data_IF_280693630058
#
_entry.id   IF_280693630058
#
_cell.length_a   1.000
_cell.length_b   1.000
_cell.length_c   1.000
_cell.angle_alpha   90.00
_cell.angle_beta   90.00
_cell.angle_gamma   90.00
#
_symmetry.space_group_name_H-M   'P 1'
#
loop_
_entity.id
_entity.type
_entity.pdbx_description
1 polymer ?
#
# COMPACT_ATOMS: atom_id res chain seq x y z
N UNK A 1 -14.69 -44.62 -38.20
CA UNK A 1 -13.33 -44.17 -37.44
C UNK A 1 -12.46 -43.04 -38.30
N UNK A 2 -12.07 -43.33 -39.25
CA UNK A 2 -10.90 -42.86 -40.09
C UNK A 2 -10.85 -41.53 -40.33
N UNK A 3 -11.93 -40.51 -40.02
CA UNK A 3 -12.11 -38.75 -40.14
C UNK A 3 -11.25 -38.04 -39.14
N UNK A 4 -10.88 -38.71 -38.01
CA UNK A 4 -10.15 -37.66 -37.05
C UNK A 4 -8.57 -37.01 -37.36
N UNK A 5 -8.07 -38.96 -37.55
CA UNK A 5 -6.11 -38.55 -38.41
C UNK A 5 -6.53 -37.45 -39.28
N UNK A 6 -6.93 -37.90 -40.71
CA UNK A 6 -6.86 -37.05 -41.40
C UNK A 6 -6.98 -34.95 -41.34
N UNK A 7 -7.84 -35.09 -40.44
CA UNK A 7 -7.93 -33.31 -40.50
C UNK A 7 -7.29 -33.02 -38.87
N UNK A 8 -6.34 -33.34 -38.44
CA UNK A 8 -5.47 -33.54 -37.78
C UNK A 8 -4.28 -33.26 -38.14
N UNK A 9 -3.79 -34.06 -39.23
CA UNK A 9 -2.59 -34.18 -39.99
C UNK A 9 -2.95 -32.99 -41.06
N UNK A 10 -3.85 -32.25 -41.34
CA UNK A 10 -4.43 -31.33 -42.21
C UNK A 10 -3.84 -29.73 -41.45
N UNK A 11 -4.41 -29.76 -40.41
CA UNK A 11 -3.99 -29.00 -39.86
C UNK A 11 -2.55 -28.23 -39.72
N UNK A 12 -2.03 -29.25 -39.01
CA UNK A 12 -0.39 -29.63 -39.37
C UNK A 12 0.63 -28.84 -40.05
N UNK A 13 0.00 -29.05 -41.31
CA UNK A 13 0.49 -28.70 -42.92
C UNK A 13 0.31 -27.33 -43.12
N UNK A 14 -0.72 -26.84 -42.10
CA UNK A 14 -1.13 -25.53 -42.64
C UNK A 14 -0.67 -24.51 -41.52
N UNK A 15 -0.05 -25.04 -40.97
CA UNK A 15 0.78 -24.22 -39.58
C UNK A 15 0.15 -23.48 -38.27
N UNK A 16 -1.39 -24.02 -38.58
CA UNK A 16 -1.97 -24.12 -37.13
C UNK A 16 -1.55 -24.78 -35.91
N UNK A 17 -0.26 -24.34 -35.56
CA UNK A 17 0.24 -25.05 -33.94
C UNK A 17 -0.53 -24.34 -32.97
N UNK A 18 -1.23 -25.22 -32.26
CA UNK A 18 -2.15 -24.85 -31.11
C UNK A 18 -1.00 -23.37 -29.90
N UNK A 19 -1.98 -22.49 -30.05
CA UNK A 19 -0.83 -21.37 -29.11
C UNK A 19 -0.51 -22.04 -27.68
N UNK A 20 -0.96 -23.51 -26.97
CA UNK A 20 -0.79 -23.99 -26.16
C UNK A 20 1.33 -24.80 -26.61
N UNK A 21 1.22 -25.05 -27.67
CA UNK A 21 2.71 -26.04 -27.99
C UNK A 21 3.57 -24.92 -28.38
N UNK A 22 3.03 -23.73 -28.76
CA UNK A 22 4.04 -22.81 -28.89
C UNK A 22 4.56 -21.77 -27.70
N UNK A 23 3.52 -21.87 -26.38
CA UNK A 23 3.96 -21.69 -25.22
C UNK A 23 4.67 -22.63 -24.19
N UNK A 24 4.98 -23.66 -24.78
CA UNK A 24 5.77 -25.11 -24.03
C UNK A 24 6.59 -25.32 -24.33
N UNK A 25 7.12 -24.69 -26.11
CA UNK A 25 8.21 -24.83 -26.72
C UNK A 25 9.08 -23.29 -26.25
N UNK A 26 8.43 -22.01 -25.94
CA UNK A 26 8.86 -20.65 -24.86
C UNK A 26 9.11 -21.40 -23.76
N UNK A 27 8.57 -22.12 -23.02
CA UNK A 27 8.88 -22.23 -21.70
C UNK A 27 10.05 -22.80 -21.29
N UNK A 28 10.69 -24.32 -22.27
CA UNK A 28 11.58 -24.57 -22.34
C UNK A 28 12.49 -23.75 -22.79
N UNK A 29 12.50 -22.90 -23.45
CA UNK A 29 13.54 -22.16 -23.73
C UNK A 29 13.76 -21.19 -22.91
N UNK A 30 13.04 -20.28 -22.29
CA UNK A 30 13.31 -19.83 -20.83
C UNK A 30 13.49 -20.59 -19.67
N UNK A 31 13.75 -22.25 -19.60
CA UNK A 31 14.18 -23.02 -18.83
C UNK A 31 15.38 -23.31 -18.94
N UNK A 32 15.67 -23.20 -20.04
CA UNK A 32 17.65 -23.09 -20.83
C UNK A 32 17.91 -22.11 -20.86
N UNK A 33 17.58 -20.99 -20.52
CA UNK A 33 18.01 -19.32 -20.19
C UNK A 33 18.78 -19.01 -18.85
N UNK A 34 17.58 -19.88 -18.16
CA UNK A 34 17.06 -19.34 -16.73
C UNK A 34 18.56 -20.26 -16.08
N UNK A 35 19.06 -21.45 -16.89
CA UNK A 35 20.00 -22.37 -16.34
C UNK A 35 21.45 -21.76 -16.83
N UNK A 36 21.55 -21.40 -17.84
CA UNK A 36 22.63 -20.51 -18.46
C UNK A 36 22.52 -19.42 -17.62
N UNK A 37 21.56 -18.75 -17.26
CA UNK A 37 21.95 -17.51 -15.94
C UNK A 37 21.88 -17.81 -15.09
N UNK A 38 21.76 -18.80 -14.45
CA UNK A 38 22.34 -19.03 -12.98
C UNK A 38 23.83 -19.60 -13.59
N UNK A 39 24.48 -20.50 -14.18
CA UNK A 39 25.57 -20.49 -14.17
C UNK A 39 26.50 -18.83 -14.67
N UNK A 40 26.12 -18.30 -15.42
CA UNK A 40 27.18 -17.03 -15.01
C UNK A 40 26.54 -16.58 -14.23
N UNK A 41 25.55 -16.35 -13.33
CA UNK A 41 25.37 -15.63 -11.97
C UNK A 41 26.26 -16.32 -10.78
N UNK A 42 26.59 -17.98 -10.70
CA UNK A 42 27.78 -18.27 -10.28
C UNK A 42 28.99 -18.21 -10.46
N UNK A 43 29.33 -17.78 -11.80
CA UNK A 43 30.83 -17.64 -12.11
C UNK A 43 30.84 -15.99 -11.59
N UNK A 44 30.00 -15.22 -11.93
CA UNK A 44 30.28 -14.06 -11.44
C UNK A 44 30.37 -13.84 -9.69
N UNK A 45 29.58 -14.91 -9.17
CA UNK A 45 29.71 -14.53 -7.53
C UNK A 45 30.84 -15.59 -7.51
N UNK A 46 31.54 -16.03 -8.19
CA UNK A 46 32.55 -16.66 -8.27
C UNK A 46 34.06 -15.91 -7.73
N UNK A 47 33.57 -15.39 -9.57
CA UNK A 47 34.97 -13.76 -9.40
C UNK A 47 34.78 -12.78 -8.14
N UNK A 48 33.73 -12.02 -7.92
CA UNK A 48 33.60 -11.61 -6.88
C UNK A 48 33.73 -11.99 -5.89
N UNK A 49 33.97 -13.14 -4.84
CA UNK A 49 34.44 -14.05 -3.97
C UNK A 49 36.23 -13.78 -4.02
N UNK A 50 36.47 -13.11 -5.38
CA UNK A 50 37.87 -13.26 -5.53
C UNK A 50 38.41 -11.98 -5.37
N UNK A 51 37.81 -10.82 -5.77
CA UNK A 51 37.62 -9.35 -5.26
C UNK A 51 38.40 -8.89 -4.17
N UNK A 52 39.18 -8.61 -3.89
CA UNK A 52 39.88 -7.82 -2.55
C UNK A 52 39.47 -6.60 -2.53
N UNK A 53 38.37 -6.65 -1.26
CA UNK A 53 37.73 -5.14 -1.04
C UNK A 53 39.23 -4.15 -1.39
N UNK A 54 40.21 -3.69 -1.43
CA UNK A 54 40.85 -3.16 -1.50
C UNK A 54 40.97 -2.35 -3.18
N UNK A 55 40.01 -2.99 -4.34
CA UNK A 55 40.36 -2.47 -5.61
C UNK A 55 39.67 -1.59 -5.20
N UNK A 56 39.86 -0.08 -5.77
CA UNK A 56 39.73 1.21 -5.79
C UNK A 56 38.59 1.51 -6.98
N UNK A 57 38.27 0.27 -7.44
CA UNK A 57 36.92 0.41 -8.47
C UNK A 57 35.30 0.03 -7.21
N UNK A 58 35.85 -0.21 -6.35
CA UNK A 58 34.42 -0.24 -4.90
C UNK A 58 34.37 0.99 -4.87
N UNK A 59 35.89 1.65 -4.36
CA UNK A 59 35.40 3.09 -3.67
C UNK A 59 35.12 4.02 -5.01
N UNK A 60 35.45 3.91 -5.68
CA UNK A 60 34.99 4.66 -6.92
C UNK A 60 33.77 4.70 -7.37
N UNK A 61 32.82 3.36 -7.71
CA UNK A 61 31.81 3.43 -7.37
C UNK A 61 30.79 3.72 -5.97
N UNK A 62 30.91 3.44 -5.01
CA UNK A 62 30.46 3.65 -3.68
C UNK A 62 30.66 5.96 -3.68
N UNK A 63 31.86 6.52 -4.17
CA UNK A 63 31.38 7.72 -4.18
C UNK A 63 31.15 8.21 -5.30
N UNK A 64 30.47 7.66 -6.14
CA UNK A 64 30.32 8.41 -7.71
C UNK A 64 28.52 7.94 -6.83
N UNK A 65 28.40 6.92 -6.52
CA UNK A 65 26.98 6.49 -5.94
C UNK A 65 25.79 7.69 -4.75
N UNK A 66 27.13 7.48 -3.78
CA UNK A 66 27.09 8.34 -2.84
C UNK A 66 27.01 10.35 -3.30
N UNK A 67 27.30 10.55 -4.63
CA UNK A 67 27.52 12.16 -4.97
C UNK A 67 25.86 11.99 -6.20
N UNK A 68 25.74 11.22 -6.91
CA UNK A 68 24.21 10.80 -7.49
C UNK A 68 22.97 11.21 -6.33
N UNK A 69 22.73 10.41 -5.21
CA UNK A 69 22.36 10.36 -4.03
C UNK A 69 21.96 11.89 -3.03
N UNK A 70 23.32 12.65 -3.23
CA UNK A 70 23.32 14.05 -2.52
C UNK A 70 22.62 15.25 -4.23
N UNK A 71 22.56 14.74 -5.41
CA UNK A 71 22.45 15.97 -5.92
C UNK A 71 21.07 15.63 -6.07
N UNK A 72 19.98 14.51 -5.82
CA UNK A 72 18.94 14.29 -5.60
C UNK A 72 18.44 14.80 -4.34
N UNK A 73 19.00 14.87 -3.11
CA UNK A 73 18.61 15.46 -1.70
C UNK A 73 18.98 16.98 -1.76
N UNK A 74 18.94 18.06 -2.29
CA UNK A 74 18.77 19.37 -2.17
C UNK A 74 17.70 19.82 -1.82
N UNK A 75 17.27 20.33 -0.81
CA UNK A 75 16.17 21.21 -0.14
C UNK A 75 15.76 22.31 -1.06
N UNK A 76 14.66 22.80 -1.41
CA UNK A 76 13.87 23.59 -1.23
C UNK A 76 14.46 24.71 -0.95
N UNK A 77 14.43 26.39 -1.19
CA UNK A 77 15.28 27.19 -0.75
C UNK A 77 14.79 27.66 0.71
N UNK A 78 15.84 28.57 0.88
CA UNK A 78 15.55 29.90 2.12
C UNK A 78 14.55 30.18 2.17
N UNK A 79 13.62 30.80 3.67
CA UNK A 79 13.09 32.17 4.11
C UNK A 79 12.91 32.16 5.30
N UNK A 80 13.84 32.97 6.29
CA UNK A 80 12.77 33.85 7.79
C UNK A 80 11.85 33.18 8.45
N UNK A 81 12.42 33.08 9.91
CA UNK A 81 13.12 34.07 11.06
C UNK A 81 12.96 33.70 12.01
N UNK A 82 14.10 33.95 12.85
CA UNK A 82 14.12 34.30 14.23
C UNK A 82 13.17 35.12 15.27
N UNK A 83 12.50 34.07 16.19
CA UNK A 83 11.72 34.89 17.32
C UNK A 83 11.71 33.64 18.46
N UNK A 84 12.54 33.49 19.82
CA UNK A 84 12.36 32.99 20.87
C UNK A 84 11.12 33.76 21.89
N UNK A 85 10.05 32.97 22.38
CA UNK A 85 9.59 32.71 23.45
C UNK A 85 8.51 32.35 23.83
N UNK A 86 8.02 31.26 24.96
CA UNK A 86 7.00 31.04 25.93
C UNK A 86 6.37 29.57 25.88
N UNK A 87 6.90 29.27 26.92
CA UNK A 87 6.02 28.30 27.72
C UNK A 87 5.61 27.50 27.41
N UNK A 88 5.65 25.97 27.65
CA UNK A 88 4.28 24.73 28.11
C UNK A 88 3.46 25.37 28.53
N UNK A 89 2.00 24.66 29.48
CA UNK A 89 2.03 23.27 28.58
C UNK A 89 0.57 22.92 27.94
N UNK A 90 0.59 21.98 27.18
CA UNK A 90 -0.83 20.69 27.63
C UNK A 90 -0.24 19.69 26.55
N UNK A 91 -0.18 18.28 27.49
CA UNK A 91 -0.46 16.82 26.89
C UNK A 91 -1.62 17.09 26.81
N UNK A 92 -2.60 16.45 25.53
CA UNK A 92 -3.65 15.48 25.35
C UNK A 92 -3.50 14.69 24.05
N UNK A 93 -3.50 13.26 23.95
CA UNK A 93 -3.93 13.03 23.14
C UNK A 93 -3.44 12.50 21.71
N UNK A 94 -1.99 12.10 21.75
CA UNK A 94 -1.98 11.24 20.45
C UNK A 94 -0.73 10.40 20.80
N UNK A 95 -1.00 9.55 22.16
CA UNK A 95 -0.59 7.46 21.88
C UNK A 95 -1.10 6.55 20.79
N UNK A 96 -0.90 5.92 20.68
CA UNK A 96 0.29 5.15 19.94
C UNK A 96 0.22 4.36 19.28
N UNK A 97 0.95 4.27 17.97
CA UNK A 97 1.30 3.20 16.68
C UNK A 97 2.48 3.88 15.64
N UNK A 98 3.23 3.75 16.51
CA UNK A 98 4.46 4.24 15.63
C UNK A 98 5.59 3.09 16.40
N UNK A 99 6.18 1.87 15.65
CA UNK A 99 6.80 1.09 16.90
C UNK A 99 7.87 2.00 16.66
N UNK A 100 8.57 1.74 18.52
CA UNK A 100 10.00 1.87 19.11
C UNK A 100 10.65 1.09 17.99
N UNK A 101 11.67 2.45 17.51
CA UNK A 101 12.82 1.86 17.00
C UNK A 101 13.57 1.82 18.01
N UNK A 102 14.25 0.77 18.42
CA UNK A 102 15.70 0.85 19.73
C UNK A 102 15.83 1.83 19.72
N UNK A 103 15.76 2.72 21.25
CA UNK A 103 16.50 4.04 21.44
C UNK A 103 17.82 3.84 21.56
N UNK A 104 18.84 2.63 21.35
CA UNK A 104 20.08 2.24 21.29
C UNK A 104 20.33 2.23 19.80
N UNK A 105 19.73 2.03 18.86
CA UNK A 105 19.66 2.17 17.45
C UNK A 105 19.98 3.93 16.66
N UNK A 106 18.91 4.68 17.45
CA UNK A 106 19.02 5.88 17.21
C UNK A 106 20.22 6.55 17.66
N UNK A 107 21.14 6.50 19.22
CA UNK A 107 21.78 6.71 19.70
C UNK A 107 23.41 5.93 18.58
N UNK A 108 23.09 5.04 18.29
CA UNK A 108 24.58 4.47 17.31
C UNK A 108 24.07 5.19 16.18
N UNK A 109 22.88 5.53 15.44
CA UNK A 109 23.04 6.46 14.29
C UNK A 109 23.35 8.08 14.49
N UNK A 110 23.21 8.43 15.46
CA UNK A 110 23.82 9.67 16.13
C UNK A 110 25.43 9.65 16.30
N UNK A 111 25.92 9.05 16.95
CA UNK A 111 27.61 8.48 16.94
C UNK A 111 28.17 8.28 15.92
N UNK A 112 27.00 7.94 14.83
CA UNK A 112 27.62 7.55 13.86
C UNK A 112 28.22 8.69 12.47
N UNK A 113 26.74 9.66 12.51
CA UNK A 113 26.60 10.70 12.30
C UNK A 113 27.49 12.20 12.94
N UNK A 114 27.86 11.72 13.88
CA UNK A 114 29.30 12.49 14.78
C UNK A 114 30.51 12.45 14.09
N UNK A 115 30.97 11.01 14.01
CA UNK A 115 31.87 10.73 13.66
C UNK A 115 32.11 10.88 12.33
N UNK A 116 31.28 10.90 11.77
CA UNK A 116 31.45 11.18 10.39
C UNK A 116 30.99 12.12 9.47
N UNK A 117 30.64 13.30 10.43
CA UNK A 117 30.66 14.82 10.05
C UNK A 117 32.59 15.42 10.65
N UNK A 118 32.83 14.48 11.83
CA UNK A 118 34.31 14.94 11.92
C UNK A 118 35.21 15.08 11.00
N UNK A 119 35.03 12.99 10.95
CA UNK A 119 36.25 12.62 9.69
C UNK A 119 36.03 13.73 8.58
N UNK A 120 34.80 14.10 8.01
CA UNK A 120 34.64 15.35 6.69
C UNK A 120 35.27 16.26 7.24
N UNK A 121 35.00 16.82 8.61
CA UNK A 121 36.21 18.53 8.70
C UNK A 121 37.27 17.52 8.75
N UNK A 122 37.83 16.62 9.11
CA UNK A 122 39.33 16.25 8.88
C UNK A 122 39.70 15.83 7.26
N UNK A 123 39.16 15.99 6.73
CA UNK A 123 39.54 15.31 5.26
C UNK A 123 39.20 16.93 4.32
N UNK A 124 38.64 18.07 4.72
CA UNK A 124 38.45 19.26 4.40
C UNK A 124 40.10 20.12 4.74
N UNK A 125 40.34 19.63 5.64
CA UNK A 125 41.77 20.04 6.28
C UNK A 125 43.16 19.24 5.48
N UNK A 126 42.61 18.35 5.34
CA UNK A 126 43.81 17.37 4.57
C UNK A 126 43.59 17.83 3.30
N UNK A 127 42.45 18.23 2.55
CA UNK A 127 42.43 18.49 1.17
C UNK A 127 43.04 19.77 1.11
N UNK A 128 43.14 21.17 1.63
CA UNK A 128 43.77 22.41 1.79
C UNK A 128 45.25 21.46 2.28
N UNK A 129 45.36 20.96 2.86
CA UNK A 129 47.21 20.86 3.05
C UNK A 129 47.31 20.38 1.67
N UNK A 130 47.15 19.19 1.58
CA UNK A 130 47.31 18.41 -0.10
C UNK A 130 47.49 19.17 -1.07
N UNK A 131 46.63 20.15 -1.36
CA UNK A 131 46.40 21.66 -2.41
C UNK A 131 47.42 22.46 -2.39
N UNK A 132 47.85 22.87 -1.01
CA UNK A 132 48.58 23.86 -0.84
C UNK A 132 50.52 23.13 -0.91
N UNK A 133 50.89 21.76 -0.66
CA UNK A 133 51.31 21.11 -1.39
C UNK A 133 51.67 20.85 -2.52
N UNK A 134 50.80 20.39 -3.43
CA UNK A 134 50.79 20.60 -5.09
C UNK A 134 51.04 21.90 -5.25
N UNK A 135 50.46 22.98 -4.85
CA UNK A 135 50.71 24.12 -5.53
C UNK A 135 52.39 24.83 -5.15
N UNK A 136 53.35 23.94 -3.75
CA UNK A 136 54.26 24.16 -3.58
C UNK A 136 55.20 23.64 -4.81
N UNK A 137 54.78 22.34 -4.70
CA UNK A 137 55.35 21.16 -5.67
C UNK A 137 55.72 22.20 -7.23
N UNK A 138 54.01 22.15 -7.81
CA UNK A 138 54.09 23.24 -8.95
C UNK A 138 54.85 24.46 -8.99
N UNK A 139 55.24 25.36 -8.11
CA UNK A 139 55.97 26.73 -8.21
C UNK A 139 57.24 25.85 -8.12
N UNK A 140 57.51 25.24 -7.51
CA UNK A 140 59.41 24.54 -7.78
C UNK A 140 59.55 23.60 -9.14
N UNK A 141 58.91 23.56 -9.83
CA UNK A 141 58.79 22.92 -10.89
C UNK A 141 58.96 23.50 -12.01
N UNK A 142 58.17 25.03 -11.94
CA UNK A 142 58.14 25.83 -12.74
C UNK A 142 59.39 26.88 -12.23
N UNK A 143 60.39 26.30 -10.93
CA UNK A 143 61.62 27.36 -10.79
C UNK A 143 62.52 26.60 -11.63
N UNK A 144 62.27 25.47 -11.28
CA UNK A 144 63.65 24.32 -11.92
C UNK A 144 63.21 24.52 -13.25
N UNK A 145 62.12 24.67 -13.97
CA UNK A 145 62.37 24.35 -15.72
C UNK A 145 63.11 25.96 -16.00
N UNK A 146 63.03 26.74 -15.89
CA UNK A 146 63.68 28.48 -16.01
C UNK A 146 65.64 27.81 -16.18
N UNK A 147 66.05 27.77 -14.93
CA UNK A 147 67.39 26.85 -15.53
C UNK A 147 67.75 26.03 -16.67
N UNK A 148 66.70 25.09 -16.43
CA UNK A 148 66.82 23.40 -17.53
C UNK A 148 66.24 24.32 -18.78
N UNK A 149 65.52 25.34 -19.30
CA UNK A 149 65.35 26.16 -20.45
C UNK A 149 66.55 26.84 -20.98
N UNK A 150 67.05 27.32 -19.97
CA UNK A 150 67.88 28.13 -19.90
C UNK A 150 69.71 27.12 -20.46
N UNK A 151 69.86 26.04 -19.89
CA UNK A 151 70.93 25.27 -20.04
C UNK A 151 70.58 24.46 -21.71
N UNK A 152 69.31 23.81 -21.66
CA UNK A 152 69.01 23.62 -22.78
C UNK A 152 69.23 24.37 -23.92
N UNK A 153 68.58 25.89 -24.07
CA UNK A 153 69.20 27.04 -24.99
C UNK A 153 70.56 26.83 -25.12
N UNK A 154 71.46 26.44 -24.40
CA UNK A 154 73.01 27.11 -24.15
C UNK A 154 74.03 26.02 -25.23
N UNK A 155 73.04 24.76 -24.71
CA UNK A 155 73.80 23.39 -25.07
C UNK A 155 73.38 23.31 -26.38
N UNK A 156 72.01 24.00 -27.39
CA UNK A 156 71.61 23.92 -28.32
C UNK A 156 72.62 24.54 -29.59
N UNK A 157 72.91 26.09 -29.00
CA UNK A 157 73.76 26.62 -29.71
C UNK A 157 75.21 26.48 -29.45
N UNK A 158 75.95 25.28 -28.61
CA UNK A 158 77.14 24.42 -28.29
C UNK A 158 76.96 23.40 -29.54
N UNK A 159 76.36 22.38 -29.39
CA UNK A 159 75.91 21.37 -30.62
C UNK A 159 76.06 21.44 -32.31
N UNK A 160 76.88 21.74 -32.47
CA UNK A 160 77.21 21.40 -33.92
C UNK A 160 77.36 20.11 -34.43
N UNK A 161 76.98 19.23 -33.45
CA UNK A 161 76.57 17.85 -33.35
C UNK A 161 75.65 17.26 -33.98
N UNK A 162 75.28 16.84 -35.70
CA UNK A 162 74.29 15.83 -36.15
C UNK A 162 73.57 14.99 -35.82
N UNK A 163 74.43 14.09 -35.26
CA UNK A 163 74.35 12.76 -35.12
C UNK A 163 73.50 12.65 -33.85
N UNK A 164 73.69 12.88 -32.53
CA UNK A 164 72.16 13.03 -31.44
C UNK A 164 71.68 13.41 -31.26
N UNK A 165 71.37 14.93 -31.96
CA UNK A 165 69.85 15.67 -32.24
C UNK A 165 69.35 14.75 -33.30
N UNK A 166 69.72 13.93 -33.88
CA UNK A 166 68.53 13.22 -35.09
C UNK A 166 68.23 12.32 -34.29
N UNK A 167 68.31 11.39 -33.40
CA UNK A 167 68.43 10.42 -32.52
C UNK A 167 67.41 10.61 -31.77
N UNK A 168 67.95 12.08 -30.99
CA UNK A 168 66.49 12.32 -29.95
C UNK A 168 65.81 12.87 -30.68
N UNK A 169 65.30 13.58 -31.92
CA UNK A 169 64.68 13.63 -32.51
C UNK A 169 63.42 12.82 -33.10
N UNK A 170 64.05 11.43 -33.71
CA UNK A 170 63.82 10.32 -33.27
C UNK A 170 62.75 9.57 -32.71
N UNK A 171 63.31 9.89 -31.55
CA UNK A 171 62.69 9.33 -30.44
C UNK A 171 61.42 9.95 -29.92
N UNK A 172 61.77 11.27 -30.25
CA UNK A 172 60.09 12.45 -29.69
C UNK A 172 59.64 11.61 -30.65
N UNK A 173 59.49 11.17 -31.58
CA UNK A 173 58.44 11.63 -33.15
C UNK A 173 58.00 9.93 -33.10
N UNK A 174 58.67 8.96 -32.59
CA UNK A 174 58.30 7.83 -32.01
C UNK A 174 57.02 7.64 -30.87
N UNK A 175 57.36 8.67 -29.35
CA UNK A 175 56.97 9.03 -28.17
C UNK A 175 55.23 9.67 -28.60
N UNK A 176 55.27 10.85 -29.72
CA UNK A 176 53.93 10.89 -30.66
C UNK A 176 53.45 10.35 -30.95
N UNK A 177 53.83 9.25 -31.60
CA UNK A 177 53.07 8.44 -32.85
C UNK A 177 52.23 7.32 -31.72
N UNK A 178 53.29 6.93 -30.39
CA UNK A 178 52.92 6.23 -29.21
C UNK A 178 51.72 6.74 -28.55
N UNK A 179 51.34 8.14 -28.80
CA UNK A 179 50.79 8.88 -27.64
C UNK A 179 49.01 9.10 -28.16
N UNK A 180 49.16 9.50 -30.03
CA UNK A 180 48.53 9.47 -30.85
C UNK A 180 47.62 8.22 -31.03
N UNK A 181 47.91 6.95 -30.83
CA UNK A 181 48.17 5.49 -30.92
C UNK A 181 47.07 5.57 -29.74
N UNK A 182 47.69 5.80 -29.08
CA UNK A 182 47.13 5.42 -27.15
C UNK A 182 45.90 6.79 -27.10
N UNK A 183 45.89 7.72 -27.70
CA UNK A 183 44.94 8.70 -27.47
C UNK A 183 43.41 7.99 -28.38
N UNK A 184 43.90 7.60 -29.69
CA UNK A 184 42.38 6.95 -30.44
C UNK A 184 42.12 5.52 -30.24
N UNK A 185 43.20 5.01 -29.04
CA UNK A 185 42.67 3.67 -28.25
C UNK A 185 41.59 4.08 -27.20
N UNK A 186 42.22 5.00 -26.63
CA UNK A 186 41.15 5.46 -25.90
C UNK A 186 39.90 6.06 -26.06
N UNK A 187 39.97 6.65 -27.06
CA UNK A 187 38.69 7.12 -28.13
C UNK A 187 37.59 6.48 -28.11
N UNK A 188 38.45 5.43 -28.79
CA UNK A 188 37.53 3.86 -29.02
C UNK A 188 36.98 2.89 -27.60
N UNK A 189 37.81 3.51 -26.95
CA UNK A 189 37.34 2.40 -25.46
C UNK A 189 36.05 3.64 -24.51
N UNK A 190 36.14 4.81 -24.77
CA UNK A 190 35.06 5.87 -24.57
C UNK A 190 34.23 5.54 -25.72
N UNK A 191 33.90 5.33 -26.71
CA UNK A 191 33.00 4.94 -27.47
C UNK A 191 32.37 3.42 -26.91
N UNK A 192 33.06 2.76 -27.03
CA UNK A 192 32.87 0.96 -25.86
C UNK A 192 31.86 1.29 -25.17
N UNK A 193 32.45 2.14 -24.17
CA UNK A 193 32.00 2.09 -23.13
C UNK A 193 30.37 2.48 -22.79
N UNK A 194 30.47 3.83 -23.58
CA UNK A 194 29.46 4.54 -24.13
C UNK A 194 27.87 3.86 -24.73
N UNK A 195 28.60 3.24 -25.39
CA UNK A 195 27.48 2.24 -26.18
C UNK A 195 27.08 0.92 -25.03
N UNK A 196 28.34 0.85 -23.92
CA UNK A 196 27.33 -0.32 -22.81
C UNK A 196 26.61 0.29 -21.92
N UNK A 197 26.50 1.49 -21.92
CA UNK A 197 25.62 2.47 -20.59
C UNK A 197 24.85 2.71 -21.50
N UNK A 198 24.09 2.74 -22.98
CA UNK A 198 23.16 2.63 -23.20
C UNK A 198 22.79 1.23 -23.77
N UNK A 199 22.83 0.82 -23.91
CA UNK A 199 22.78 -0.67 -24.14
C UNK A 199 22.26 -1.25 -22.38
N UNK A 200 22.41 -0.61 -21.23
CA UNK A 200 22.33 -0.94 -20.14
C UNK A 200 20.82 0.22 -19.39
N UNK A 201 21.27 1.34 -20.39
CA UNK A 201 19.77 2.06 -20.12
C UNK A 201 18.60 1.24 -20.67
N UNK A 202 18.81 0.80 -22.13
CA UNK A 202 17.50 -0.08 -22.76
C UNK A 202 17.27 -0.91 -21.52
N UNK A 203 18.04 -1.93 -21.11
CA UNK A 203 17.41 -3.21 -19.99
C UNK A 203 17.08 -2.35 -19.15
N UNK A 204 17.12 -1.31 -18.88
CA UNK A 204 16.28 -0.51 -17.59
C UNK A 204 15.55 -0.18 -17.84
N UNK A 205 14.98 0.89 -18.32
CA UNK A 205 13.91 0.53 -19.54
C UNK A 205 12.91 -0.64 -19.70
N UNK A 206 13.41 -1.54 -19.88
CA UNK A 206 12.50 -2.62 -20.53
C UNK A 206 11.88 -3.21 -19.15
N UNK A 207 13.03 -3.37 -17.82
CA UNK A 207 12.82 -4.06 -16.97
C UNK A 207 11.97 -2.69 -16.09
N UNK A 208 11.53 -1.49 -16.65
CA UNK A 208 10.58 -0.76 -15.88
C UNK A 208 9.65 -1.12 -16.43
N UNK A 209 9.33 -0.77 -17.91
CA UNK A 209 8.10 -1.77 -18.66
C UNK A 209 7.56 -2.82 -18.19
N UNK A 210 8.45 -3.84 -17.66
CA UNK A 210 7.58 -5.37 -17.57
C UNK A 210 7.18 -4.91 -15.82
N UNK A 211 7.95 -4.18 -14.96
CA UNK A 211 7.88 -3.68 -13.81
C UNK A 211 6.04 -3.41 -13.44
N UNK A 212 6.24 -2.32 -14.32
CA UNK A 212 4.85 -1.30 -15.04
C UNK A 212 3.23 -2.29 -15.28
N UNK A 213 3.71 -3.05 -16.21
CA UNK A 213 2.69 -4.20 -16.53
C UNK A 213 2.20 -4.88 -15.58
N UNK A 214 3.27 -5.54 -14.84
CA UNK A 214 2.89 -6.45 -13.56
C UNK A 214 2.31 -5.43 -12.21
N UNK A 215 2.83 -4.60 -12.28
CA UNK A 215 1.63 -3.86 -11.46
C UNK A 215 0.25 -2.92 -11.55
N UNK A 216 0.16 -2.78 -13.30
CA UNK A 216 -0.97 -2.71 -13.49
C UNK A 216 -1.33 -4.26 -13.37
N UNK A 217 -1.47 -5.49 -14.21
CA UNK A 217 -1.97 -6.68 -13.48
C UNK A 217 -2.33 -7.11 -12.07
N UNK A 218 -1.51 -6.73 -11.66
CA UNK A 218 -1.92 -6.81 -9.76
C UNK A 218 -2.71 -6.28 -9.57
N UNK A 219 -3.01 -4.79 -9.58
CA UNK A 219 -4.26 -3.95 -9.49
C UNK A 219 -5.01 -4.42 -9.61
N UNK A 220 -5.37 -5.04 -11.52
CA UNK A 220 -6.64 -5.63 -12.38
C UNK A 220 -6.74 -6.82 -11.14
N UNK A 221 -6.17 -7.51 -11.29
CA UNK A 221 -6.32 -9.10 -10.10
C UNK A 221 -7.05 -8.50 -8.43
N UNK A 222 -6.38 -7.67 -7.89
CA UNK A 222 -6.91 -7.03 -6.56
C UNK A 222 -7.94 -6.49 -6.90
N UNK A 223 -8.64 -5.64 -7.62
CA UNK A 223 -9.82 -5.61 -8.29
C UNK A 223 -10.71 -6.54 -8.55
N UNK A 224 -10.57 -7.28 -9.02
CA UNK A 224 -11.19 -8.24 -9.30
C UNK A 224 -12.00 -9.08 -8.38
N UNK A 225 -10.61 -10.02 -7.36
CA UNK A 225 -10.65 -9.94 -5.81
C UNK A 225 -11.50 -9.23 -5.10
N UNK A 226 -11.69 -7.87 -5.37
CA UNK A 226 -12.04 -7.32 -3.94
C UNK A 226 -13.84 -6.98 -4.44
N UNK A 227 -14.30 -7.28 -5.75
CA UNK A 227 -15.82 -8.03 -6.35
C UNK A 227 -15.91 -8.94 -6.19
N UNK A 228 -15.11 -10.05 -6.27
CA UNK A 228 -15.71 -11.39 -5.95
C UNK A 228 -16.09 -11.34 -4.46
N UNK A 229 -15.14 -11.06 -3.70
CA UNK A 229 -15.31 -11.11 -2.24
C UNK A 229 -16.84 -10.35 -1.45
N UNK A 230 -16.82 -8.78 -2.14
CA UNK A 230 -18.26 -8.39 -2.14
C UNK A 230 -19.63 -9.30 -2.47
N UNK A 231 -19.50 -9.92 -3.74
CA UNK A 231 -20.18 -10.90 -4.20
C UNK A 231 -20.68 -12.05 -3.22
N UNK A 232 -19.44 -12.22 -2.99
CA UNK A 232 -19.54 -13.58 -1.75
C UNK A 232 -20.26 -12.90 -0.14
N UNK A 233 -20.21 -11.79 0.21
CA UNK A 233 -20.53 -10.94 1.48
C UNK A 233 -21.80 -10.91 1.43
N UNK A 234 -22.52 -10.39 -0.54
CA UNK A 234 -23.76 -10.07 -0.58
C UNK A 234 -25.02 -11.54 -0.74
N UNK A 235 -23.99 -12.34 -1.39
CA UNK A 235 -24.59 -14.14 -1.51
C UNK A 235 -24.83 -14.62 0.14
N UNK A 236 -23.94 -14.04 0.81
CA UNK A 236 -23.80 -14.78 2.38
C UNK A 236 -25.10 -13.99 3.39
N UNK A 237 -25.48 -12.53 2.84
CA UNK A 237 -26.19 -12.19 3.25
C UNK A 237 -27.83 -12.52 2.65
N UNK A 238 -28.00 -12.72 1.75
CA UNK A 238 -29.00 -13.00 1.54
C UNK A 238 -29.33 -14.69 1.49
N UNK A 239 -28.62 -15.27 1.78
CA UNK A 239 -28.77 -16.43 2.52
C UNK A 239 -29.01 -16.56 3.92
N UNK A 240 -28.50 -15.81 5.13
CA UNK A 240 -28.75 -15.43 6.15
C UNK A 240 -30.51 -14.73 6.29
N UNK A 241 -30.74 -13.81 5.20
CA UNK A 241 -32.00 -13.42 4.94
C UNK A 241 -32.86 -14.84 4.68
N UNK A 242 -32.83 -15.13 3.78
CA UNK A 242 -33.32 -16.79 3.15
C UNK A 242 -33.81 -17.54 4.65
N UNK A 243 -32.71 -17.62 5.65
CA UNK A 243 -32.86 -18.53 6.73
C UNK A 243 -34.10 -17.57 7.71
N UNK A 244 -33.67 -16.80 7.72
CA UNK A 244 -34.55 -16.04 8.64
C UNK A 244 -36.13 -15.80 8.23
N UNK A 245 -36.43 -15.97 7.02
CA UNK A 245 -37.56 -16.15 6.17
C UNK A 245 -38.58 -17.60 6.83
N UNK A 246 -37.36 -18.62 6.34
CA UNK A 246 -37.61 -19.67 6.75
C UNK A 246 -38.26 -20.03 8.48
N UNK A 247 -37.45 -19.08 8.80
CA UNK A 247 -37.79 -19.51 10.74
C UNK A 247 -39.01 -18.61 10.76
N UNK A 248 -39.21 -17.83 10.23
CA UNK A 248 -40.56 -17.31 10.26
C UNK A 248 -41.82 -17.90 10.14
N UNK A 249 -41.49 -18.41 8.84
CA UNK A 249 -42.86 -19.35 8.07
C UNK A 249 -42.98 -20.61 8.87
N UNK A 250 -41.62 -20.99 9.69
CA UNK A 250 -42.08 -22.12 10.14
C UNK A 250 -42.70 -22.12 12.18
N UNK A 251 -42.35 -20.59 12.13
CA UNK A 251 -43.43 -20.18 13.23
C UNK A 251 -44.93 -19.95 13.42
N UNK A 252 -45.12 -19.09 11.97
CA UNK A 252 -45.76 -18.69 11.37
C UNK A 252 -47.55 -20.41 11.34
N UNK A 253 -46.45 -21.71 10.43
CA UNK A 253 -47.08 -22.77 10.25
C UNK A 253 -47.49 -23.60 11.65
N UNK A 254 -46.69 -23.27 13.07
CA UNK A 254 -46.68 -24.30 14.45
C UNK A 254 -48.32 -22.96 14.62
N UNK A 255 -47.86 -21.36 14.64
CA UNK A 255 -49.06 -21.00 15.49
C UNK A 255 -50.80 -20.89 14.52
N UNK A 256 -50.74 -21.43 13.00
CA UNK A 256 -51.53 -21.85 12.23
C UNK A 256 -52.20 -23.30 12.92
N UNK A 257 -51.18 -23.83 13.51
CA UNK A 257 -51.96 -25.24 13.83
C UNK A 257 -52.24 -25.36 15.22
N UNK A 258 -52.02 -23.81 16.24
CA UNK A 258 -52.70 -24.27 17.94
C UNK A 258 -53.58 -23.23 17.41
N UNK A 259 -53.68 -22.15 16.60
CA UNK A 259 -55.41 -21.49 16.28
C UNK A 259 -56.24 -22.31 15.97
N UNK A 260 -55.46 -23.68 14.75
CA UNK A 260 -56.58 -24.55 14.44
C UNK A 260 -57.28 -25.41 15.47
N UNK A 261 -56.29 -25.86 16.38
CA UNK A 261 -56.87 -26.47 17.87
C UNK A 261 -57.85 -25.48 18.39
N UNK A 262 -57.58 -24.61 19.07
CA UNK A 262 -57.91 -23.70 19.72
C UNK A 262 -59.44 -23.42 19.31
N UNK A 263 -59.71 -23.32 17.60
CA UNK A 263 -60.97 -23.35 17.15
C UNK A 263 -61.53 -24.72 17.02
N UNK A 264 -61.01 -25.82 17.23
CA UNK A 264 -61.61 -27.12 17.36
C UNK A 264 -62.01 -27.13 19.12
N UNK A 265 -61.51 -26.66 19.71
CA UNK A 265 -61.78 -26.48 21.19
C UNK A 265 -62.82 -25.68 21.45
N UNK A 266 -63.39 -24.83 20.97
CA UNK A 266 -64.22 -23.54 21.22
C UNK A 266 -65.70 -24.34 20.64
N UNK A 267 -65.33 -24.80 19.20
CA UNK A 267 -66.60 -25.12 18.54
C UNK A 267 -66.87 -26.34 19.59
N UNK A 268 -66.09 -27.45 20.26
CA UNK A 268 -66.74 -28.45 21.13
C UNK A 268 -67.39 -27.83 22.39
N UNK A 269 -66.91 -26.83 22.98
CA UNK A 269 -67.43 -26.11 24.43
C UNK A 269 -68.55 -25.50 23.72
N UNK A 270 -69.03 -24.85 22.37
CA UNK A 270 -70.43 -24.62 22.30
C UNK A 270 -70.87 -25.70 22.19
N UNK A 271 -70.98 -26.75 21.38
CA UNK A 271 -71.36 -27.73 21.18
C UNK A 271 -72.20 -28.28 22.60
N UNK A 272 -71.31 -28.30 23.52
CA UNK A 272 -71.00 -29.52 25.20
C UNK A 272 -72.26 -28.16 25.94
N UNK A 273 -72.25 -26.73 25.60
CA UNK A 273 -73.00 -25.77 26.41
C UNK A 273 -74.73 -25.66 25.38
N UNK A 274 -74.65 -26.08 24.33
CA UNK A 274 -76.08 -26.26 23.61
C UNK A 274 -76.54 -27.51 24.00
N UNK A 275 -75.89 -28.33 24.41
CA UNK A 275 -76.56 -29.80 24.65
C UNK A 275 -76.90 -29.23 26.40
N UNK A 276 -76.43 -28.70 27.49
CA UNK A 276 -76.58 -28.20 28.70
C UNK A 276 -77.57 -27.24 28.02
N UNK A 277 -78.25 -26.41 27.08
CA UNK A 277 -79.51 -25.87 27.30
C UNK A 277 -80.49 -26.58 26.86
N UNK A 278 -80.06 -27.42 26.35
CA UNK A 278 -81.55 -28.37 25.83
C UNK A 278 -82.03 -29.30 26.71
N UNK A 279 -80.84 -29.43 27.68
CA UNK A 279 -81.21 -30.44 29.26
C UNK A 279 -81.55 -29.19 30.29
N UNK A 280 -82.46 -28.93 30.00
CA UNK A 280 -83.74 -28.23 31.61
C UNK A 280 -84.24 -29.69 31.66
N UNK A 281 -84.15 -29.96 32.84
CA UNK A 281 -84.97 -30.96 33.83
C UNK A 281 -86.21 -30.58 34.00
N UNK A 282 -87.44 -31.01 33.26
CA UNK A 282 -88.68 -30.78 33.96
C UNK A 282 -88.63 -31.78 35.13
N UNK A 283 -88.26 -30.41 35.91
CA UNK A 283 -88.94 -30.88 37.64
C UNK A 283 -89.72 -29.98 38.15
N UNK A 284 -90.78 -29.32 38.15
CA UNK A 284 -91.80 -28.95 39.47
C UNK A 284 -91.03 -27.42 40.16
N UNK A 285 -92.68 -26.94 39.81
CA UNK A 285 -93.45 -26.15 41.22
C UNK A 285 -93.01 -24.50 41.18
N UNK A 286 -93.87 -24.00 40.71
CA UNK A 286 -93.60 -22.44 41.39
C UNK A 286 -94.22 -22.72 42.99
N UNK A 287 -92.93 -22.17 43.44
CA UNK A 287 -93.06 -21.58 44.52
C UNK A 287 -91.40 -20.54 44.92
N UNK A 288 -91.56 -19.72 44.73
CA UNK A 288 -91.49 -18.05 45.93
C UNK A 288 -90.80 -18.15 46.92
N UNK A 289 -90.20 -17.08 46.68
CA UNK A 289 -88.94 -16.37 47.75
C UNK A 289 -87.92 -17.29 47.63
N UNK A 290 -86.98 -15.95 47.41
CA UNK A 290 -85.69 -15.16 47.88
C UNK A 290 -85.80 -14.14 46.74
N UNK A 291 -85.61 -13.05 47.43
CA UNK A 291 -85.25 -11.44 46.96
C UNK A 291 -83.60 -11.46 47.45
N UNK A 292 -82.93 -12.40 47.32
CA UNK A 292 -81.73 -11.85 47.39
C UNK A 292 -80.96 -11.56 46.05
N UNK A 293 -81.46 -10.46 45.37
CA UNK A 293 -81.29 -9.81 44.54
C UNK A 293 -79.68 -9.44 44.66
N UNK A 294 -78.83 -9.61 44.49
CA UNK A 294 -77.42 -9.66 44.13
C UNK A 294 -77.48 -9.00 42.67
N UNK A 295 -78.01 -7.89 42.23
CA UNK A 295 -77.62 -6.83 41.02
C UNK A 295 -76.23 -6.75 42.00
N UNK A 296 -75.23 -7.27 41.01
CA UNK A 296 -74.14 -6.37 40.94
C UNK A 296 -74.87 -5.35 40.26
N UNK A 297 -75.08 -3.83 41.37
CA UNK A 297 -75.55 -2.58 41.06
C UNK A 297 -74.08 -2.21 40.12
N UNK A 298 -74.23 -1.53 38.99
CA UNK A 298 -73.24 -0.76 38.90
C UNK A 298 -72.68 0.19 39.93
N UNK A 299 -71.92 -0.36 40.30
CA UNK A 299 -71.25 0.68 41.22
C UNK A 299 -70.69 1.30 40.21
N UNK A 300 -70.45 2.94 40.02
CA UNK A 300 -70.07 3.71 39.69
C UNK A 300 -68.20 2.96 40.25
N UNK A 301 -67.33 2.21 40.03
CA UNK A 301 -66.35 2.23 39.89
C UNK A 301 -65.46 3.44 39.74
N UNK A 302 -64.73 4.13 41.71
CA UNK A 302 -64.03 5.22 41.40
C UNK A 302 -62.72 5.28 40.70
N UNK A 303 -63.11 5.50 39.56
CA UNK A 303 -62.14 5.37 38.47
C UNK A 303 -62.27 6.42 37.76
N UNK A 304 -62.20 7.69 37.98
CA UNK A 304 -61.10 8.89 37.55
C UNK A 304 -60.09 8.63 38.91
N UNK A 305 -59.49 7.78 38.78
CA UNK A 305 -57.94 7.82 39.17
C UNK A 305 -57.47 8.55 37.78
N UNK A 306 -57.36 10.35 38.45
CA UNK A 306 -56.04 10.95 37.38
C UNK A 306 -55.50 9.82 36.84
N UNK A 307 -55.04 9.87 35.15
CA UNK A 307 -54.00 9.34 34.73
C UNK A 307 -52.85 9.83 35.48
N UNK A 308 -51.85 9.31 36.25
CA UNK A 308 -50.55 10.02 36.45
C UNK A 308 -49.89 10.69 35.58
N UNK A 309 -50.41 10.26 34.80
CA UNK A 309 -49.35 10.94 32.98
C UNK A 309 -50.01 12.41 32.73
N UNK A 310 -51.24 12.57 33.45
CA UNK A 310 -52.43 14.33 33.31
C UNK A 310 -51.34 15.13 34.10
N UNK A 311 -50.21 15.15 35.18
CA UNK A 311 -49.53 15.66 35.66
C UNK A 311 -48.17 15.71 35.51
N UNK A 312 -47.72 14.86 34.20
CA UNK A 312 -46.38 15.01 33.61
C UNK A 312 -46.69 15.49 32.38
N UNK A 313 -45.43 16.58 31.94
CA UNK A 313 -45.17 16.72 30.94
C UNK A 313 -44.31 16.27 29.55
N UNK A 314 -44.22 15.97 28.69
CA UNK A 314 -43.35 15.68 27.66
C UNK A 314 -42.72 17.10 26.68
N UNK A 315 -41.64 17.41 26.42
CA UNK A 315 -41.05 18.37 25.23
C UNK A 315 -40.61 17.61 24.30
N UNK A 316 -41.03 18.74 22.94
CA UNK A 316 -40.52 18.98 22.10
C UNK A 316 -39.47 18.87 22.39
N UNK A 317 -38.21 17.93 21.67
CA UNK A 317 -36.68 18.35 21.51
C UNK A 317 -35.89 19.32 20.79
N UNK A 318 -36.86 19.85 19.84
CA UNK A 318 -36.68 20.88 19.11
C UNK A 318 -37.06 22.23 19.32
N UNK A 319 -38.30 22.33 19.66
CA UNK A 319 -38.94 23.53 19.94
C UNK A 319 -39.61 23.97 21.19
N UNK A 320 -39.03 22.66 22.20
CA UNK A 320 -40.11 22.90 23.55
C UNK A 320 -41.44 23.17 23.94
N UNK A 321 -41.91 23.12 23.29
CA UNK A 321 -43.45 22.87 23.50
C UNK A 321 -43.94 21.70 23.95
N UNK A 322 -44.49 21.80 25.34
CA UNK A 322 -44.91 20.77 26.43
C UNK A 322 -46.39 20.54 26.12
N UNK A 323 -46.42 18.76 26.26
CA UNK A 323 -47.26 18.63 26.18
C UNK A 323 -47.61 17.41 27.05
N UNK A 324 -48.92 17.40 27.77
CA UNK A 324 -49.45 16.02 28.34
C UNK A 324 -49.15 14.94 27.73
N UNK A 325 -48.21 14.06 29.23
CA UNK A 325 -47.83 12.75 29.11
C UNK A 325 -49.27 11.62 28.20
N UNK A 326 -50.28 12.02 28.77
CA UNK A 326 -51.66 11.32 28.35
C UNK A 326 -51.90 11.34 26.74
N UNK A 327 -51.18 12.39 25.92
CA UNK A 327 -51.96 13.08 24.91
C UNK A 327 -49.84 12.77 23.78
N UNK A 328 -49.52 11.75 24.59
CA UNK A 328 -48.24 11.49 23.53
C UNK A 328 -48.17 10.94 22.14
N UNK A 329 -49.13 10.76 21.91
CA UNK A 329 -49.46 10.22 20.26
C UNK A 329 -49.78 11.82 19.75
N UNK A 330 -49.66 13.17 19.94
CA UNK A 330 -49.88 14.66 19.74
C UNK A 330 -48.54 15.02 19.44
N UNK A 331 -47.77 14.70 20.27
CA UNK A 331 -46.52 15.14 20.99
C UNK A 331 -45.50 14.68 19.60
N UNK A 332 -46.06 12.79 19.43
CA UNK A 332 -44.54 12.91 17.98
C UNK A 332 -45.38 13.17 16.36
N UNK A 333 -46.83 13.46 16.73
CA UNK A 333 -47.37 13.73 14.83
C UNK A 333 -46.81 15.30 15.13
N UNK A 334 -46.58 15.90 16.32
CA UNK A 334 -45.70 17.48 16.37
C UNK A 334 -44.29 16.84 16.36
N UNK A 335 -43.70 16.57 16.80
CA UNK A 335 -41.98 15.85 16.48
C UNK A 335 -41.60 15.28 15.09
N UNK A 336 -42.79 15.39 14.25
CA UNK A 336 -42.46 14.65 12.65
C UNK A 336 -42.85 15.94 11.93
N UNK A 337 -43.52 17.17 12.18
CA UNK A 337 -43.23 18.12 11.65
C UNK A 337 -42.45 19.12 11.91
N UNK A 338 -42.60 19.12 13.23
CA UNK A 338 -41.03 20.07 14.01
C UNK A 338 -40.03 20.01 13.32
N UNK A 339 -39.82 18.75 12.97
CA UNK A 339 -38.30 18.10 12.61
C UNK A 339 -37.46 18.62 11.43
N UNK A 340 -38.82 18.69 10.22
CA UNK A 340 -38.84 19.64 9.22
C UNK A 340 -38.63 21.30 8.73
N UNK A 341 -39.22 21.45 9.82
CA UNK A 341 -39.42 23.45 10.27
C UNK A 341 -38.28 24.13 10.72
N UNK A 342 -37.36 23.29 11.18
CA UNK A 342 -36.07 23.99 11.49
C UNK A 342 -34.80 23.56 10.81
N UNK A 343 -35.16 22.86 9.24
CA UNK A 343 -33.86 23.27 8.26
C UNK A 343 -33.67 24.13 8.01
#
# INVERSE_FOLDING_TARGET
MASGAAKKAFASKLGFRSAAASAEQELDKLRRENVRLKETLDDMAKRAGRQDPGSGGFFLFLILTQQSIREHRAPAGSHHDCSKSGESPQKAGLRSLTNEAPSGEIAALQEQLSDALEKNRQWLVYDQQREAFVRGLLARLQELEKPASRANGALQQQHKGGGEKLQAQAELDQLRRRLEEASREAARAQEELDRREDGRQVLAEERQNWAERARHLQAELESANARLEDERRRTAELLQQEQRHQNVQRQLHKMQKELRKAREEIARLDLAKQQRELHVPETGYYDGLDLERLAIEDHPSPSKMPSLLDTSFLECPSCKTQYPASRHSELLAHIEYCYYADA
#
